data_IF_114365862635
#
_entry.id   IF_114365862635
#
_cell.length_a   1.000
_cell.length_b   1.000
_cell.length_c   1.000
_cell.angle_alpha   90.00
_cell.angle_beta   90.00
_cell.angle_gamma   90.00
#
_symmetry.space_group_name_H-M   'P 1'
#
loop_
_entity.id
_entity.type
_entity.pdbx_description
1 polymer ?
#
# COMPACT_ATOMS: atom_id res chain seq x y z
N UNK A 1 5.11 24.80 9.12
CA UNK A 1 3.73 24.53 7.92
C UNK A 1 2.78 23.96 8.62
N UNK A 2 1.35 23.88 8.04
CA UNK A 2 0.27 23.72 8.59
C UNK A 2 0.44 22.31 9.19
N UNK A 3 1.06 21.17 8.55
CA UNK A 3 1.11 19.84 9.00
C UNK A 3 1.70 19.83 10.46
N UNK A 4 2.99 20.32 10.32
CA UNK A 4 3.74 20.69 11.78
C UNK A 4 3.14 21.11 13.00
N UNK A 5 2.19 21.99 12.64
CA UNK A 5 1.30 22.48 13.68
C UNK A 5 0.58 22.10 14.36
N UNK A 6 -0.10 21.28 13.07
CA UNK A 6 -1.31 19.94 13.77
C UNK A 6 -0.05 18.64 14.53
N UNK A 7 1.09 18.92 15.09
CA UNK A 7 1.94 17.63 15.71
C UNK A 7 2.36 16.68 14.81
N UNK A 8 2.14 16.79 13.33
CA UNK A 8 2.92 15.40 12.91
C UNK A 8 4.04 15.92 12.46
N UNK A 9 5.10 14.64 12.57
CA UNK A 9 6.34 14.76 12.36
C UNK A 9 6.98 13.82 11.27
N UNK A 10 6.41 12.70 10.80
CA UNK A 10 6.64 11.67 9.90
C UNK A 10 6.27 12.44 8.74
N UNK A 11 6.60 11.41 7.81
CA UNK A 11 6.39 11.83 6.27
C UNK A 11 6.09 13.08 5.92
N UNK A 12 7.04 13.74 6.03
CA UNK A 12 6.57 15.15 5.82
C UNK A 12 7.74 15.81 4.62
N UNK A 13 8.64 14.79 4.22
CA UNK A 13 9.44 14.48 3.09
C UNK A 13 8.95 15.62 1.96
N UNK A 14 9.94 16.17 0.97
CA UNK A 14 9.50 16.84 -0.11
C UNK A 14 8.61 15.89 -1.34
N UNK A 15 9.19 14.25 -1.09
CA UNK A 15 8.59 13.41 -2.32
C UNK A 15 7.19 13.25 -1.99
N UNK A 16 7.13 12.70 -0.49
CA UNK A 16 5.86 12.20 0.29
C UNK A 16 4.62 13.66 0.04
N UNK A 17 4.82 14.59 0.08
CA UNK A 17 4.06 15.68 0.07
C UNK A 17 3.61 16.25 -1.19
N UNK A 18 4.48 16.39 -2.37
CA UNK A 18 4.28 16.44 -3.32
C UNK A 18 3.28 15.54 -4.04
N UNK A 19 3.41 14.27 -3.57
CA UNK A 19 2.48 13.19 -3.97
C UNK A 19 0.70 13.35 -4.20
N UNK A 20 0.53 14.08 -2.20
CA UNK A 20 -0.54 14.47 -2.43
C UNK A 20 -1.44 15.53 -2.46
N UNK A 21 0.25 16.78 -3.12
CA UNK A 21 -0.09 17.77 -3.75
C UNK A 21 -0.52 17.46 -5.48
N UNK A 22 0.40 16.60 -5.96
CA UNK A 22 -0.54 16.01 -7.21
C UNK A 22 -1.40 15.72 -7.06
N UNK A 23 -2.13 14.77 -6.35
CA UNK A 23 -3.41 14.10 -5.98
C UNK A 23 -4.54 14.94 -6.20
N UNK A 24 -4.04 15.74 -5.52
CA UNK A 24 -5.05 17.22 -5.85
C UNK A 24 -5.12 18.36 -5.94
N UNK A 25 -4.54 18.48 -7.49
CA UNK A 25 -3.90 19.40 -8.47
C UNK A 25 -3.62 20.73 -7.34
N UNK A 26 -2.75 20.63 -6.78
CA UNK A 26 -1.58 21.69 -5.79
C UNK A 26 -2.85 22.52 -5.26
N UNK A 27 -4.02 21.93 -4.82
CA UNK A 27 -5.49 22.66 -3.79
C UNK A 27 -4.37 21.67 -2.13
N UNK A 28 -4.02 22.79 -1.69
CA UNK A 28 -3.23 22.63 -0.33
C UNK A 28 -4.42 22.61 0.72
N UNK A 29 -5.14 22.60 0.91
CA UNK A 29 -6.50 22.27 1.90
C UNK A 29 -6.77 20.73 1.62
N UNK A 30 -7.44 20.64 0.59
CA UNK A 30 -7.70 19.54 0.12
C UNK A 30 -6.45 18.17 0.17
N UNK A 31 -5.38 18.60 -0.08
CA UNK A 31 -4.47 17.50 0.06
C UNK A 31 -3.94 17.63 1.47
N UNK A 32 -4.34 18.72 2.48
CA UNK A 32 -3.98 18.73 3.99
C UNK A 32 -4.53 17.54 4.58
N UNK A 33 -6.50 17.44 4.07
CA UNK A 33 -7.09 16.75 4.76
C UNK A 33 -6.66 15.17 4.20
N UNK A 34 -6.55 15.47 2.61
CA UNK A 34 -6.04 13.53 2.17
C UNK A 34 -5.11 13.22 3.26
N UNK A 35 -4.04 14.21 3.41
CA UNK A 35 -2.75 13.43 4.25
C UNK A 35 -3.19 13.31 5.72
N UNK A 36 -4.14 13.74 6.51
CA UNK A 36 -4.79 13.92 7.25
C UNK A 36 -5.34 12.62 7.91
N UNK A 37 -5.96 12.06 6.43
CA UNK A 37 -6.68 10.70 6.53
C UNK A 37 -5.84 9.57 6.14
N UNK A 38 -5.05 9.79 5.41
CA UNK A 38 -3.88 8.78 5.57
C UNK A 38 -2.82 8.42 7.04
N UNK A 39 -2.63 9.50 7.20
CA UNK A 39 -1.90 8.70 8.84
C UNK A 39 -2.84 8.64 9.49
N UNK A 40 -4.17 9.28 9.60
CA UNK A 40 -5.55 8.46 10.60
C UNK A 40 -5.54 7.25 10.37
N UNK A 41 -5.79 6.69 8.57
CA UNK A 41 -5.82 5.26 8.46
C UNK A 41 -4.47 4.27 8.83
N UNK A 42 -3.21 4.79 8.77
CA UNK A 42 -2.25 4.16 9.19
C UNK A 42 -2.56 3.80 10.23
N UNK A 43 -2.71 4.74 11.34
CA UNK A 43 -2.79 4.13 12.77
C UNK A 43 -3.71 2.92 12.97
N UNK A 44 -5.09 3.53 11.99
CA UNK A 44 -6.38 2.20 12.38
C UNK A 44 -6.29 0.70 12.15
N UNK A 45 -5.34 0.89 11.04
CA UNK A 45 -4.80 -0.30 10.29
C UNK A 45 -3.39 -0.55 11.09
N UNK A 46 -2.81 -0.27 11.87
CA UNK A 46 -1.46 -0.58 12.63
C UNK A 46 -0.51 -0.95 11.61
N UNK A 47 -0.26 -0.03 10.60
CA UNK A 47 0.24 -0.33 9.21
C UNK A 47 1.92 -0.30 9.39
N UNK A 48 2.05 0.89 10.37
CA UNK A 48 3.66 0.92 10.29
C UNK A 48 4.52 -0.60 11.25
N UNK A 49 3.70 -1.18 12.07
CA UNK A 49 3.79 -2.63 12.46
C UNK A 49 3.86 -3.88 11.43
N UNK A 50 2.39 -3.68 11.26
CA UNK A 50 2.08 -4.84 9.47
C UNK A 50 3.16 -4.71 8.81
N UNK A 51 4.15 -3.47 8.50
CA UNK A 51 4.99 -3.87 7.58
C UNK A 51 6.48 -4.43 8.14
N UNK A 52 6.55 -4.38 8.94
CA UNK A 52 7.53 -5.28 9.96
C UNK A 52 7.37 -6.87 10.37
N UNK A 53 6.07 -6.56 10.62
CA UNK A 53 5.68 -8.05 11.38
C UNK A 53 4.80 -8.80 10.55
N UNK A 54 4.04 -8.85 9.47
CA UNK A 54 3.50 -9.18 8.87
C UNK A 54 3.72 -10.52 7.95
N UNK A 55 3.51 -11.73 8.28
CA UNK A 55 3.91 -13.20 7.81
C UNK A 55 3.33 -13.87 6.86
N UNK A 56 3.30 -13.61 5.52
CA UNK A 56 2.36 -14.21 4.76
C UNK A 56 2.99 -15.61 4.24
N UNK A 57 2.54 -16.65 5.51
CA UNK A 57 2.87 -18.04 4.88
C UNK A 57 2.56 -18.59 4.29
N UNK A 58 1.00 -18.84 3.86
CA UNK A 58 0.14 -19.45 2.71
C UNK A 58 0.40 -18.54 0.96
N UNK A 59 1.83 -17.71 1.27
CA UNK A 59 2.18 -17.03 -0.01
C UNK A 59 2.38 -18.34 -1.43
N UNK A 60 3.36 -19.22 -0.64
CA UNK A 60 3.42 -20.29 -1.96
C UNK A 60 2.24 -20.86 -2.28
N UNK A 61 0.71 -21.01 -1.40
CA UNK A 61 0.29 -22.22 -1.91
C UNK A 61 -0.89 -21.13 -2.54
N UNK A 62 -1.20 -19.57 -2.88
CA UNK A 62 -2.04 -18.49 -2.72
C UNK A 62 -1.29 -18.15 -4.43
N UNK A 63 0.27 -18.31 -4.45
CA UNK A 63 0.78 -18.36 -5.82
C UNK A 63 0.10 -18.84 -6.78
N UNK A 64 -0.16 -20.36 -6.93
CA UNK A 64 -0.59 -21.18 -7.51
C UNK A 64 -1.88 -20.91 -8.31
N UNK A 65 -2.57 -20.25 -7.73
CA UNK A 65 -3.99 -19.67 -7.93
C UNK A 65 -3.77 -18.14 -8.38
N UNK A 66 -3.05 -17.54 -7.38
CA UNK A 66 -3.11 -15.92 -7.72
C UNK A 66 -1.56 -15.32 -8.01
N UNK A 67 -0.90 -15.72 -8.93
CA UNK A 67 0.71 -15.22 -9.14
C UNK A 67 0.76 -13.76 -9.16
N UNK A 68 1.22 -13.47 -8.25
CA UNK A 68 1.75 -11.54 -7.88
C UNK A 68 3.45 -11.82 -7.39
N UNK A 69 3.53 -10.68 -8.51
CA UNK A 69 5.49 -10.71 -8.10
C UNK A 69 6.15 -9.48 -9.03
N UNK A 70 7.08 -8.87 -8.29
CA UNK A 70 7.70 -7.97 -8.62
C UNK A 70 8.70 -8.82 -9.99
N UNK A 71 9.41 -8.01 -11.15
CA UNK A 71 10.18 -8.75 -11.73
C UNK A 71 10.87 -7.58 -12.61
N UNK A 72 12.16 -7.38 -12.29
CA UNK A 72 13.10 -6.23 -12.84
C UNK A 72 12.37 -4.79 -12.84
N UNK A 73 12.92 -4.12 -13.96
CA UNK A 73 12.16 -2.44 -13.63
C UNK A 73 12.29 -2.10 -15.53
N UNK A 74 11.38 -1.55 -15.75
CA UNK A 74 10.85 -0.98 -17.19
C UNK A 74 12.33 0.16 -17.43
N UNK A 75 11.84 0.82 -18.64
CA UNK A 75 12.89 1.34 -19.27
C UNK A 75 13.62 3.27 -18.56
N UNK A 76 13.01 3.31 -18.03
CA UNK A 76 12.68 4.19 -16.74
C UNK A 76 13.51 4.30 -14.97
N UNK A 77 13.33 2.49 -15.00
CA UNK A 77 13.59 2.21 -14.16
C UNK A 77 12.62 2.20 -13.10
N UNK A 78 11.82 1.93 -13.36
CA UNK A 78 10.29 1.83 -12.60
C UNK A 78 10.64 -0.05 -11.81
N UNK A 79 10.21 0.03 -10.61
CA UNK A 79 9.98 -2.01 -10.66
C UNK A 79 8.75 -2.68 -11.11
N UNK A 80 8.64 -3.60 -12.13
CA UNK A 80 7.61 -3.68 -12.27
C UNK A 80 7.32 -5.16 -11.37
N UNK A 81 6.07 -4.73 -11.05
CA UNK A 81 4.73 -5.61 -10.59
C UNK A 81 3.79 -6.29 -11.52
N UNK A 82 4.17 -7.47 -11.40
CA UNK A 82 3.09 -8.00 -12.31
C UNK A 82 1.66 -8.93 -11.47
N UNK A 83 0.40 -8.76 -12.14
CA UNK A 83 -0.51 -9.79 -11.51
C UNK A 83 -1.54 -10.59 -12.43
N UNK A 84 -1.28 -11.93 -12.14
CA UNK A 84 -2.25 -12.94 -13.50
C UNK A 84 -3.16 -12.67 -12.89
N UNK A 85 -4.28 -11.85 -13.33
CA UNK A 85 -5.23 -12.24 -12.62
C UNK A 85 -6.37 -12.51 -13.47
N UNK A 86 -6.34 -13.36 -14.80
CA UNK A 86 -6.89 -14.24 -15.31
C UNK A 86 -6.51 -15.95 -15.23
N UNK A 87 -5.70 -16.17 -13.93
CA UNK A 87 -5.82 -17.23 -13.22
C UNK A 87 -6.09 -17.36 -11.80
N UNK A 88 -6.98 -16.08 -11.41
CA UNK A 88 -7.64 -16.55 -9.85
C UNK A 88 -8.23 -17.18 -9.77
N UNK A 89 -8.41 -17.87 -8.84
CA UNK A 89 -9.57 -18.50 -8.18
C UNK A 89 -9.71 -18.42 -7.00
N UNK A 90 -10.54 -17.44 -6.84
CA UNK A 90 -11.42 -16.94 -5.35
C UNK A 90 -11.65 -18.29 -4.87
N UNK A 91 -12.52 -19.47 -5.59
CA UNK A 91 -12.66 -20.44 -4.37
C UNK A 91 -12.22 -21.22 -4.05
N UNK A 92 -10.73 -21.53 -4.69
CA UNK A 92 -9.26 -22.13 -3.96
C UNK A 92 -9.13 -21.02 -2.87
N UNK A 93 -8.83 -20.19 -3.25
CA UNK A 93 -7.78 -19.35 -2.33
C UNK A 93 -8.86 -18.93 -1.28
N UNK A 94 -9.78 -18.77 -1.40
CA UNK A 94 -10.87 -18.91 0.11
C UNK A 94 -10.80 -20.35 0.93
N UNK A 95 -10.00 -20.65 0.83
CA UNK A 95 -10.14 -22.32 1.41
C UNK A 95 -8.52 -21.77 2.09
N UNK A 96 -7.91 -21.45 1.66
CA UNK A 96 -6.07 -20.75 2.35
C UNK A 96 -5.99 -19.95 2.97
N UNK A 97 -6.59 -18.97 2.41
CA UNK A 97 -6.35 -17.27 3.01
C UNK A 97 -7.90 -16.45 3.03
N UNK A 98 -7.55 -15.20 3.73
CA UNK A 98 -8.61 -14.54 3.72
C UNK A 98 -8.35 -13.46 3.04
N UNK A 99 -9.44 -12.14 2.64
CA UNK A 99 -9.54 -11.31 1.83
C UNK A 99 -9.22 -9.90 2.93
N UNK A 100 -8.91 -10.20 3.99
CA UNK A 100 -8.14 -9.03 5.06
C UNK A 100 -6.39 -9.41 4.74
N UNK A 101 -6.25 -10.84 5.05
CA UNK A 101 -4.92 -10.94 4.78
C UNK A 101 -4.11 -10.75 3.56
N UNK A 102 -4.93 -10.81 2.33
CA UNK A 102 -4.80 -10.46 0.89
C UNK A 102 -4.25 -8.81 0.83
N UNK A 103 -5.18 -8.30 1.41
CA UNK A 103 -5.48 -6.80 1.49
C UNK A 103 -3.69 -6.23 2.48
N UNK A 104 -3.68 -7.09 3.62
CA UNK A 104 -2.16 -6.56 4.45
C UNK A 104 -1.09 -6.71 3.55
N UNK A 105 -1.31 -8.15 2.71
CA UNK A 105 0.20 -8.44 1.64
C UNK A 105 0.19 -8.01 0.74
N UNK A 106 -0.77 -6.81 0.39
CA UNK A 106 -0.76 -5.28 -0.76
C UNK A 106 -0.12 -4.21 -0.11
N UNK A 107 -0.66 -3.66 1.45
CA UNK A 107 -0.16 -3.01 2.18
C UNK A 107 1.54 -3.10 2.50
N UNK A 108 1.91 -4.09 2.51
CA UNK A 108 3.22 -4.24 3.02
C UNK A 108 4.43 -4.83 1.57
#
# INVERSE_FOLDING_TARGET
MSLEQKGFTERLDTLTLLRFLRARKFDVALSEAMFVNSEAWRKEINLDDLVQNFEYTEKAQIFEYYPQYYHKTDKDGRPVYIEQLGKCDLTAMNKITTQERMLQNLAV
#
